data_IF_318422669202
#
_entry.id   IF_318422669202
#
_cell.length_a   1.000
_cell.length_b   1.000
_cell.length_c   1.000
_cell.angle_alpha   90.00
_cell.angle_beta   90.00
_cell.angle_gamma   90.00
#
_symmetry.space_group_name_H-M   'P 1'
#
loop_
_entity.id
_entity.type
_entity.pdbx_description
1 polymer ?
#
# COMPACT_ATOMS: atom_id res chain seq x y z
N UNK A 1 20.25 -7.95 -58.95
CA UNK A 1 19.77 -7.74 -60.90
C UNK A 1 18.21 -7.50 -60.05
N UNK A 2 17.84 -6.59 -60.24
CA UNK A 2 17.74 -5.61 -61.48
C UNK A 2 16.59 -5.53 -62.57
N UNK A 3 15.54 -5.13 -62.92
CA UNK A 3 15.09 -3.62 -62.42
C UNK A 3 13.72 -3.54 -62.79
N UNK A 4 12.79 -2.49 -62.34
CA UNK A 4 12.17 -1.49 -63.36
C UNK A 4 11.92 -1.21 -65.45
N UNK A 5 10.74 -0.71 -65.71
CA UNK A 5 10.60 0.61 -65.30
C UNK A 5 9.39 0.88 -66.38
N UNK A 6 8.16 1.47 -65.91
CA UNK A 6 7.49 2.60 -66.32
C UNK A 6 6.58 2.48 -67.99
N UNK A 7 5.53 3.26 -67.83
CA UNK A 7 5.17 4.56 -67.85
C UNK A 7 3.95 5.13 -68.19
N UNK A 8 3.29 6.08 -67.81
CA UNK A 8 2.75 6.95 -68.25
C UNK A 8 0.88 6.64 -68.75
N UNK A 9 -0.46 8.18 -68.88
CA UNK A 9 -0.49 8.98 -68.16
C UNK A 9 -1.83 9.27 -67.92
N UNK A 10 -2.28 10.27 -67.22
CA UNK A 10 -2.54 11.57 -66.57
C UNK A 10 -3.87 12.27 -66.78
N UNK A 11 -4.08 13.05 -65.26
CA UNK A 11 -5.04 13.66 -65.01
C UNK A 11 -6.38 13.24 -64.42
N UNK A 12 -7.02 13.89 -63.60
CA UNK A 12 -7.32 14.69 -63.33
C UNK A 12 -8.01 14.89 -61.55
N UNK A 13 -7.54 16.32 -60.87
CA UNK A 13 -7.71 16.13 -59.09
C UNK A 13 -7.65 15.25 -58.08
N UNK A 14 -7.15 15.60 -57.22
CA UNK A 14 -6.57 16.53 -56.32
C UNK A 14 -5.71 15.83 -54.84
N UNK A 15 -4.73 16.13 -54.67
CA UNK A 15 -3.57 15.62 -53.62
C UNK A 15 -3.34 16.53 -52.53
N UNK A 16 -3.41 16.60 -51.07
CA UNK A 16 -2.78 15.58 -50.20
C UNK A 16 -0.99 15.28 -50.63
N UNK A 17 -0.69 15.00 -49.47
CA UNK A 17 0.11 15.15 -47.85
C UNK A 17 1.35 15.29 -47.86
N UNK A 18 1.95 15.25 -46.98
CA UNK A 18 2.22 15.51 -45.19
C UNK A 18 3.18 16.39 -44.92
N UNK A 19 2.80 16.28 -43.66
CA UNK A 19 4.53 16.09 -42.95
C UNK A 19 4.61 16.53 -41.64
N UNK A 20 4.95 16.36 -40.32
CA UNK A 20 5.77 16.64 -39.04
C UNK A 20 6.87 18.32 -38.54
N UNK A 21 6.65 18.73 -37.72
CA UNK A 21 7.05 19.48 -37.42
C UNK A 21 7.21 20.93 -37.41
N UNK A 22 7.26 21.68 -36.24
CA UNK A 22 7.41 21.76 -34.95
C UNK A 22 8.22 23.37 -34.48
N UNK A 23 7.90 23.63 -33.34
CA UNK A 23 8.82 24.80 -32.60
C UNK A 23 8.64 26.91 -33.42
N UNK A 24 7.60 27.33 -32.70
CA UNK A 24 7.96 28.40 -31.98
C UNK A 24 8.31 29.80 -32.82
N UNK A 25 8.18 31.09 -33.05
CA UNK A 25 8.91 32.45 -33.01
C UNK A 25 7.83 32.98 -33.56
N UNK A 26 7.79 34.47 -33.47
CA UNK A 26 7.77 35.75 -34.24
C UNK A 26 7.45 36.34 -35.01
N UNK A 27 6.35 37.21 -34.71
CA UNK A 27 6.31 38.69 -35.14
C UNK A 27 6.26 38.93 -37.19
N UNK A 28 5.33 40.22 -37.08
CA UNK A 28 5.95 41.12 -38.27
C UNK A 28 5.10 40.25 -39.71
N UNK A 29 4.22 40.82 -40.80
CA UNK A 29 4.53 41.87 -41.80
C UNK A 29 4.32 43.30 -41.07
N UNK A 30 4.39 44.45 -40.93
CA UNK A 30 5.81 45.35 -42.00
C UNK A 30 4.95 46.10 -43.45
N UNK A 31 4.90 47.17 -43.35
CA UNK A 31 4.38 48.17 -44.11
C UNK A 31 4.47 49.44 -43.42
N UNK A 32 4.80 50.92 -43.53
CA UNK A 32 6.72 51.25 -44.37
C UNK A 32 6.88 52.56 -44.47
N UNK A 33 8.24 52.34 -44.99
CA UNK A 33 8.41 54.28 -45.21
C UNK A 33 8.16 55.42 -44.17
N UNK A 34 9.59 55.58 -43.09
CA UNK A 34 10.31 56.41 -43.40
C UNK A 34 9.92 57.92 -42.66
N UNK A 35 10.82 58.51 -41.89
CA UNK A 35 10.77 60.19 -41.17
C UNK A 35 10.65 60.83 -40.18
N UNK A 36 11.39 61.10 -39.39
CA UNK A 36 11.54 62.00 -38.42
C UNK A 36 10.56 62.13 -37.13
N UNK A 37 11.47 62.34 -35.74
CA UNK A 37 11.49 63.33 -34.72
C UNK A 37 10.16 64.18 -34.77
N UNK A 38 9.59 63.99 -34.03
CA UNK A 38 9.11 65.23 -32.28
C UNK A 38 8.32 64.91 -30.89
N UNK A 39 9.19 64.48 -30.40
CA UNK A 39 8.36 64.85 -28.58
C UNK A 39 6.86 64.81 -28.91
N UNK A 40 6.22 64.50 -27.64
CA UNK A 40 6.59 63.81 -26.67
C UNK A 40 5.80 63.41 -25.72
N UNK A 41 6.20 63.12 -24.22
CA UNK A 41 5.38 62.16 -23.06
C UNK A 41 4.32 62.73 -22.58
N UNK A 42 3.25 61.68 -22.06
CA UNK A 42 2.67 61.84 -20.72
C UNK A 42 2.58 60.39 -20.30
N UNK A 43 2.86 60.17 -18.98
CA UNK A 43 3.44 58.58 -18.21
C UNK A 43 2.27 57.61 -18.29
N UNK A 44 2.94 56.44 -18.43
CA UNK A 44 2.31 55.44 -17.89
C UNK A 44 1.90 55.31 -16.68
N UNK A 45 0.93 54.97 -16.54
CA UNK A 45 0.13 54.56 -15.15
C UNK A 45 0.58 53.43 -14.35
N UNK A 46 1.11 52.94 -13.84
CA UNK A 46 0.98 51.02 -13.47
C UNK A 46 0.32 50.60 -13.00
N UNK A 47 0.05 49.12 -13.48
CA UNK A 47 -0.82 48.15 -13.03
C UNK A 47 -1.53 48.17 -11.74
N UNK A 48 -0.50 49.08 -10.55
CA UNK A 48 -0.61 48.76 -9.28
C UNK A 48 -1.12 50.01 -8.74
N UNK A 49 -1.74 51.29 -9.53
CA UNK A 49 -2.36 52.39 -9.52
C UNK A 49 -3.75 51.89 -9.47
N UNK A 50 -3.87 51.19 -10.61
CA UNK A 50 -5.53 50.60 -11.41
C UNK A 50 -5.80 49.80 -10.14
N UNK A 51 -5.26 48.53 -9.78
CA UNK A 51 -5.69 47.93 -8.85
C UNK A 51 -5.97 48.67 -7.45
N UNK A 52 -5.15 49.93 -6.88
CA UNK A 52 -5.56 50.35 -6.00
C UNK A 52 -7.17 51.60 -6.40
N UNK A 53 -7.56 51.81 -7.25
CA UNK A 53 -8.62 52.65 -8.34
C UNK A 53 -9.82 51.55 -7.81
N UNK A 54 -9.62 50.18 -8.10
CA UNK A 54 -10.76 49.24 -8.30
C UNK A 54 -10.82 48.78 -6.65
N UNK A 55 -9.55 49.43 -5.27
CA UNK A 55 -10.70 48.98 -4.28
C UNK A 55 -11.47 49.87 -3.60
N UNK A 56 -10.68 51.03 -4.31
CA UNK A 56 -11.15 52.56 -4.03
C UNK A 56 -12.57 52.35 -3.60
N UNK A 57 -13.24 51.86 -5.23
CA UNK A 57 -15.27 51.86 -5.95
C UNK A 57 -15.63 50.97 -5.34
N UNK A 58 -15.27 49.74 -4.56
CA UNK A 58 -15.88 48.74 -3.85
C UNK A 58 -15.62 48.52 -2.46
N UNK A 59 -15.03 49.45 -1.46
CA UNK A 59 -15.26 50.07 -0.20
C UNK A 59 -15.34 51.53 0.18
N UNK A 60 -16.66 51.48 1.03
CA UNK A 60 -16.85 53.11 1.50
C UNK A 60 -15.37 53.65 2.40
N UNK A 61 -15.20 55.02 2.09
CA UNK A 61 -14.00 56.01 2.66
C UNK A 61 -13.50 55.15 3.92
N UNK A 62 -14.35 55.04 4.66
CA UNK A 62 -14.39 55.06 6.26
C UNK A 62 -13.44 53.63 6.63
N UNK A 63 -13.52 52.66 6.01
CA UNK A 63 -12.74 51.03 5.69
C UNK A 63 -11.50 51.08 5.57
N UNK A 64 -10.47 52.18 4.89
CA UNK A 64 -9.47 51.64 4.34
C UNK A 64 -8.42 52.66 4.99
N UNK A 65 -8.75 53.50 5.87
CA UNK A 65 -7.72 54.32 6.73
C UNK A 65 -7.27 54.06 7.60
N UNK A 66 -7.90 52.67 8.26
CA UNK A 66 -7.48 51.68 9.20
C UNK A 66 -6.96 50.81 9.15
N UNK A 67 -6.97 50.60 7.73
CA UNK A 67 -6.07 49.15 7.12
C UNK A 67 -4.61 49.18 6.89
N UNK A 68 -4.13 48.31 7.72
CA UNK A 68 -2.62 48.37 7.25
C UNK A 68 -2.35 48.00 5.80
N UNK A 69 -1.02 48.25 5.95
CA UNK A 69 -0.45 47.54 4.13
C UNK A 69 -0.43 45.94 4.06
N UNK A 70 -0.16 45.69 5.56
CA UNK A 70 -0.16 43.95 5.63
C UNK A 70 -1.54 43.52 5.56
N UNK A 71 -2.97 44.22 5.88
CA UNK A 71 -4.07 43.45 5.85
C UNK A 71 -4.98 43.77 4.67
N UNK A 72 -4.07 44.76 3.67
CA UNK A 72 -4.49 44.23 2.13
C UNK A 72 -4.00 43.26 1.51
N UNK A 73 -2.88 43.12 1.72
CA UNK A 73 -1.94 42.12 1.14
C UNK A 73 -2.97 40.61 1.82
N UNK A 74 -3.07 40.72 2.39
CA UNK A 74 -3.55 39.08 3.38
C UNK A 74 -4.82 39.05 2.60
N UNK A 75 -5.72 39.93 2.15
CA UNK A 75 -7.01 39.98 1.40
C UNK A 75 -6.44 39.22 -0.18
N UNK A 76 -5.85 39.86 -0.64
CA UNK A 76 -5.13 39.16 -1.96
C UNK A 76 -5.64 37.77 -1.96
N UNK A 77 -6.57 37.43 -3.21
CA UNK A 77 -6.84 35.55 -3.17
C UNK A 77 -5.13 34.87 -3.32
N UNK A 78 -4.04 35.47 -4.40
CA UNK A 78 -2.61 34.95 -4.26
C UNK A 78 -2.18 34.47 -2.88
N UNK A 79 -2.07 35.53 -1.98
CA UNK A 79 -1.57 35.81 -0.60
C UNK A 79 -2.33 34.18 0.05
N UNK A 80 -3.27 34.50 -0.10
CA UNK A 80 -4.15 33.51 0.43
C UNK A 80 -3.45 31.80 0.13
N UNK A 81 -3.68 31.62 -1.37
CA UNK A 81 -3.32 30.44 -1.81
C UNK A 81 -2.21 30.20 -1.36
N UNK A 82 -1.12 31.15 -1.28
CA UNK A 82 0.26 31.23 -1.05
C UNK A 82 0.78 30.35 0.56
N UNK A 83 -0.35 31.35 1.54
CA UNK A 83 -0.05 30.64 2.82
C UNK A 83 -0.84 29.91 3.35
N UNK A 84 -2.15 29.22 2.54
CA UNK A 84 -3.17 28.01 2.93
C UNK A 84 -2.83 27.20 2.09
N UNK A 85 -2.21 27.01 1.52
CA UNK A 85 -1.57 25.78 0.48
C UNK A 85 -0.65 25.55 0.15
N UNK A 86 0.31 26.69 -0.26
CA UNK A 86 1.64 26.24 -0.67
C UNK A 86 2.58 26.16 0.73
N UNK A 87 2.56 27.00 1.89
CA UNK A 87 3.45 27.15 2.75
C UNK A 87 3.08 25.64 3.23
N UNK A 88 1.73 25.40 3.96
CA UNK A 88 1.58 24.13 3.95
C UNK A 88 2.46 22.73 3.60
N UNK A 89 2.14 22.84 1.72
CA UNK A 89 2.63 21.60 1.22
C UNK A 89 3.95 21.80 0.99
N UNK A 90 4.51 22.91 1.26
CA UNK A 90 6.42 23.30 1.45
C UNK A 90 6.93 23.13 2.62
N UNK A 91 5.97 22.95 3.46
CA UNK A 91 6.53 22.53 4.98
C UNK A 91 6.32 21.00 4.70
N UNK A 92 5.31 20.61 4.38
CA UNK A 92 4.80 18.85 3.97
C UNK A 92 5.93 18.17 3.56
N UNK A 93 6.02 19.12 2.03
CA UNK A 93 7.19 17.88 1.27
C UNK A 93 8.52 18.29 1.61
N UNK A 94 8.90 19.04 2.06
CA UNK A 94 10.12 19.59 3.19
C UNK A 94 10.60 18.86 4.47
N UNK A 95 9.58 18.36 5.27
CA UNK A 95 9.12 17.61 5.78
C UNK A 95 9.57 16.06 5.61
N UNK A 96 8.87 15.82 4.79
CA UNK A 96 9.17 14.26 3.91
C UNK A 96 10.98 14.51 3.15
N UNK A 97 11.26 15.26 2.44
CA UNK A 97 12.81 15.61 1.72
C UNK A 97 13.47 15.42 3.40
N UNK A 98 13.58 16.11 4.05
CA UNK A 98 14.47 16.14 5.40
C UNK A 98 13.86 14.67 6.38
N UNK A 99 12.71 13.95 6.55
CA UNK A 99 12.80 13.11 7.46
C UNK A 99 12.59 11.69 6.70
N UNK A 100 11.93 12.10 5.26
CA UNK A 100 12.64 10.19 4.42
C UNK A 100 13.57 10.32 3.93
N UNK A 101 13.89 11.11 3.25
CA UNK A 101 14.95 11.11 2.07
C UNK A 101 16.98 11.04 3.03
N UNK A 102 16.54 12.32 3.62
CA UNK A 102 18.23 12.98 4.36
C UNK A 102 17.79 13.34 5.89
N UNK A 103 17.36 12.09 6.94
CA UNK A 103 17.21 12.02 8.35
C UNK A 103 18.83 12.36 8.77
N UNK A 104 20.10 12.05 7.97
CA UNK A 104 21.16 12.43 8.02
C UNK A 104 21.71 13.88 8.99
N UNK A 105 20.40 14.80 7.66
CA UNK A 105 20.91 16.77 7.83
C UNK A 105 20.27 16.79 9.05
N UNK A 106 19.21 16.36 9.96
CA UNK A 106 18.90 16.50 10.86
C UNK A 106 19.32 16.37 12.07
N UNK A 107 19.70 15.01 12.51
CA UNK A 107 20.56 14.40 13.18
C UNK A 107 21.70 15.32 12.93
N UNK A 108 22.56 15.83 12.48
CA UNK A 108 23.71 17.14 12.40
C UNK A 108 23.31 18.22 12.46
N UNK A 109 22.37 18.40 12.06
CA UNK A 109 21.88 20.14 12.42
C UNK A 109 21.63 19.79 13.93
N UNK A 110 21.47 18.95 14.74
CA UNK A 110 21.30 18.81 15.89
C UNK A 110 21.97 18.26 17.07
N UNK A 111 22.91 18.10 16.37
CA UNK A 111 24.66 17.45 17.09
C UNK A 111 24.42 16.07 17.65
N UNK A 112 23.53 15.35 16.93
CA UNK A 112 22.98 14.19 17.69
C UNK A 112 21.64 14.31 18.42
N UNK A 113 21.81 15.29 19.10
CA UNK A 113 20.77 15.17 19.79
C UNK A 113 19.18 14.53 19.64
N UNK A 114 18.86 14.58 18.32
CA UNK A 114 17.65 14.54 17.86
C UNK A 114 18.24 13.53 16.53
N UNK A 115 17.43 12.10 16.88
CA UNK A 115 17.42 11.43 15.69
C UNK A 115 16.02 11.34 15.09
N UNK A 116 16.03 11.50 13.86
CA UNK A 116 14.63 11.30 13.98
C UNK A 116 14.03 10.13 12.88
N UNK A 117 15.07 9.14 13.37
CA UNK A 117 15.06 7.73 12.87
C UNK A 117 16.10 6.68 13.69
N UNK A 118 15.59 6.47 15.05
CA UNK A 118 16.39 6.13 15.95
C UNK A 118 16.58 4.53 15.51
N UNK A 119 15.28 3.73 14.84
CA UNK A 119 15.34 2.86 14.37
C UNK A 119 16.32 2.38 13.06
N UNK A 120 17.07 3.35 12.50
CA UNK A 120 17.44 2.95 11.34
C UNK A 120 19.06 3.29 11.18
N UNK A 121 19.31 3.73 12.19
CA UNK A 121 20.37 4.36 12.75
C UNK A 121 21.76 3.69 13.21
N UNK A 122 22.15 2.69 12.69
CA UNK A 122 23.28 2.11 12.96
C UNK A 122 23.22 1.48 14.10
N UNK A 123 22.32 0.67 14.56
CA UNK A 123 22.29 0.24 16.28
C UNK A 123 22.12 -1.07 15.47
N UNK A 124 23.33 -2.47 15.75
CA UNK A 124 23.25 -3.64 15.79
C UNK A 124 22.44 -4.11 16.81
N UNK A 125 21.13 -3.73 17.30
CA UNK A 125 20.30 -4.20 17.79
C UNK A 125 18.95 -4.44 17.09
N UNK A 126 18.42 -6.06 17.36
CA UNK A 126 17.41 -6.13 16.25
C UNK A 126 16.10 -5.03 16.76
N UNK A 127 15.16 -4.82 15.75
CA UNK A 127 13.70 -4.44 16.55
C UNK A 127 13.29 -5.81 17.51
N UNK A 128 12.19 -5.41 18.22
CA UNK A 128 11.63 -6.34 19.03
C UNK A 128 11.20 -7.17 18.41
N UNK A 129 9.94 -7.04 17.35
CA UNK A 129 8.50 -7.49 16.47
C UNK A 129 8.67 -7.67 15.20
N UNK A 130 8.36 -8.10 14.36
CA UNK A 130 7.74 -8.49 13.20
C UNK A 130 6.89 -9.72 13.52
N UNK A 131 5.45 -8.96 12.79
CA UNK A 131 4.49 -9.39 13.09
C UNK A 131 4.02 -9.91 11.14
N UNK A 132 4.18 -11.04 11.09
CA UNK A 132 3.66 -11.50 9.48
C UNK A 132 2.14 -11.23 9.76
N UNK A 133 1.48 -10.58 8.84
CA UNK A 133 -0.19 -10.89 8.71
C UNK A 133 -0.30 -11.93 7.37
N UNK A 134 -1.21 -12.89 7.96
CA UNK A 134 -1.75 -14.27 7.15
C UNK A 134 -2.19 -13.99 5.90
N UNK A 135 -2.75 -12.01 6.06
CA UNK A 135 -3.88 -12.66 4.63
C UNK A 135 -2.46 -10.94 3.88
N UNK A 136 -2.98 -11.36 2.50
CA UNK A 136 -2.53 -10.10 1.83
C UNK A 136 -3.71 -9.32 1.86
N UNK A 137 -3.36 -8.36 1.53
CA UNK A 137 -4.57 -6.56 1.77
C UNK A 137 -3.47 -5.40 2.01
N UNK A 138 -4.27 -4.39 1.01
CA UNK A 138 -3.75 -3.15 1.10
C UNK A 138 -3.73 -2.33 0.31
N UNK A 139 -4.63 -1.95 -0.13
CA UNK A 139 -5.42 -0.86 -1.15
C UNK A 139 -5.46 0.43 -0.24
N UNK A 140 -4.67 1.15 -0.26
CA UNK A 140 -4.40 2.61 0.33
C UNK A 140 -5.31 3.66 -0.67
N UNK A 141 -6.08 3.02 -1.48
CA UNK A 141 -6.41 3.96 -2.85
C UNK A 141 -7.80 3.60 -2.80
N UNK A 142 -9.00 4.85 -1.76
CA UNK A 142 -9.89 4.80 -2.27
C UNK A 142 -11.29 4.19 -1.77
N UNK A 143 -11.34 2.92 -1.99
CA UNK A 143 -12.38 2.03 -1.85
C UNK A 143 -12.45 1.18 -0.51
N UNK A 144 -12.34 1.74 0.58
CA UNK A 144 -13.07 1.65 1.75
C UNK A 144 -13.11 0.24 2.59
N UNK A 145 -12.64 -0.71 2.48
CA UNK A 145 -12.47 -2.23 2.74
C UNK A 145 -11.41 -2.82 2.50
N UNK A 146 -10.76 -3.27 3.75
CA UNK A 146 -9.06 -3.88 3.84
C UNK A 146 -9.40 -4.80 4.78
N UNK A 147 -8.40 -5.62 4.64
CA UNK A 147 -9.02 -7.39 5.19
C UNK A 147 -8.25 -8.02 6.43
N UNK A 148 -7.24 -7.31 7.30
CA UNK A 148 -6.61 -5.63 7.08
C UNK A 148 -7.35 -4.77 8.46
N UNK A 149 -8.80 -4.87 8.31
CA UNK A 149 -9.30 -4.22 9.07
C UNK A 149 -9.90 -4.90 10.36
N UNK A 150 -8.51 -5.81 10.57
CA UNK A 150 -8.24 -6.27 12.50
C UNK A 150 -6.37 -6.00 12.55
N UNK A 151 -5.57 -6.08 11.41
CA UNK A 151 -4.08 -5.85 11.44
C UNK A 151 -4.07 -4.15 12.21
N UNK A 152 -4.96 -3.27 11.70
CA UNK A 152 -5.09 -1.83 11.52
C UNK A 152 -5.70 -1.29 13.32
N UNK A 153 -6.65 -2.32 14.02
CA UNK A 153 -7.40 -1.91 14.72
C UNK A 153 -6.00 -2.76 16.05
N UNK A 154 -5.44 -3.68 16.39
CA UNK A 154 -4.70 -4.57 16.94
C UNK A 154 -3.25 -3.59 16.93
N UNK A 155 -2.84 -2.81 15.43
CA UNK A 155 -1.52 -1.84 16.20
C UNK A 155 -2.30 -0.68 16.83
N UNK A 156 -3.08 -0.15 16.36
CA UNK A 156 -4.03 1.27 16.75
C UNK A 156 -3.64 0.84 18.03
N UNK A 157 -4.49 -0.21 19.05
CA UNK A 157 -4.36 -0.53 20.19
C UNK A 157 -2.90 -0.88 20.87
N UNK A 158 -2.32 -1.59 20.62
CA UNK A 158 -1.04 -1.95 20.99
C UNK A 158 -0.27 -0.39 21.06
N UNK A 159 -0.28 0.57 20.16
CA UNK A 159 0.11 1.81 20.09
C UNK A 159 -0.74 2.73 21.19
N UNK A 160 -1.99 2.78 21.46
CA UNK A 160 -2.83 3.39 22.83
C UNK A 160 -2.71 2.82 23.93
N UNK A 161 -2.74 1.75 24.32
CA UNK A 161 -2.77 0.87 25.55
C UNK A 161 -1.27 0.47 26.16
N UNK A 162 -0.15 0.28 25.08
CA UNK A 162 1.22 -0.24 25.62
C UNK A 162 2.24 0.79 25.03
N UNK A 163 1.38 1.90 23.87
CA UNK A 163 2.47 2.98 24.11
C UNK A 163 3.62 1.85 23.08
N UNK A 164 3.00 1.38 22.34
CA UNK A 164 3.91 0.70 21.25
C UNK A 164 4.38 1.26 19.79
N UNK A 165 5.51 1.52 19.07
CA UNK A 165 5.62 2.30 18.33
C UNK A 165 5.76 1.22 17.03
N UNK A 166 5.06 0.75 16.56
CA UNK A 166 4.90 -0.66 15.24
C UNK A 166 4.17 -0.04 14.67
N UNK A 167 4.75 -0.22 13.07
CA UNK A 167 4.59 0.16 11.79
C UNK A 167 3.58 -0.74 11.17
N UNK A 168 2.56 -0.27 10.46
CA UNK A 168 1.61 -0.86 9.91
C UNK A 168 2.02 -0.97 8.47
N UNK A 169 2.22 -2.11 7.73
CA UNK A 169 3.33 -2.42 5.87
C UNK A 169 4.75 -1.71 5.99
N UNK A 170 5.20 -1.57 7.25
CA UNK A 170 6.68 -0.68 6.69
C UNK A 170 7.45 -1.21 7.89
N UNK A 171 8.84 -1.74 7.75
CA UNK A 171 9.53 -2.10 8.66
C UNK A 171 10.57 -1.04 8.46
N UNK A 172 10.76 0.36 7.65
CA UNK A 172 11.19 1.26 7.90
C UNK A 172 10.58 2.14 8.93
N UNK A 173 11.07 3.08 9.68
CA UNK A 173 10.93 4.27 10.34
C UNK A 173 10.29 5.71 9.41
N UNK A 174 10.36 5.27 8.33
CA UNK A 174 10.42 6.41 6.87
C UNK A 174 9.27 6.83 7.54
N UNK A 175 7.91 6.30 6.97
CA UNK A 175 6.48 6.67 6.91
C UNK A 175 5.76 6.81 8.56
N UNK A 176 5.92 6.55 9.61
CA UNK A 176 6.09 6.64 11.17
C UNK A 176 7.08 6.82 11.68
N UNK A 177 7.05 6.79 13.08
CA UNK A 177 7.93 6.23 14.12
C UNK A 177 7.55 4.44 14.32
N UNK A 178 8.65 3.65 13.55
CA UNK A 178 8.44 2.15 13.88
C UNK A 178 9.65 1.71 14.22
N UNK A 179 9.63 1.86 16.10
CA UNK A 179 10.61 1.96 16.60
C UNK A 179 10.90 0.58 16.81
N UNK A 180 9.85 0.12 17.53
CA UNK A 180 9.63 -1.29 18.00
C UNK A 180 9.28 -2.23 17.65
N UNK A 181 8.70 -2.27 16.39
CA UNK A 181 8.36 -3.68 15.00
C UNK A 181 7.84 -3.19 14.11
N UNK A 182 7.26 -4.20 13.49
CA UNK A 182 6.39 -3.94 12.00
C UNK A 182 4.99 -5.01 12.28
N UNK A 183 3.99 -5.03 11.49
CA UNK A 183 2.94 -5.74 11.18
C UNK A 183 2.94 -5.55 9.30
N UNK A 184 3.13 -6.29 8.74
CA UNK A 184 3.07 -6.99 7.79
C UNK A 184 3.03 -8.23 6.82
N UNK A 185 2.00 -8.45 5.97
CA UNK A 185 1.81 -9.53 5.15
C UNK A 185 3.36 -10.01 4.51
N UNK A 186 3.68 -8.67 3.50
CA UNK A 186 4.37 -8.83 2.79
C UNK A 186 5.86 -9.33 3.43
N UNK A 187 6.07 -9.01 4.90
CA UNK A 187 7.41 -9.52 4.94
C UNK A 187 7.33 -11.08 5.45
N UNK A 188 5.93 -11.58 5.25
CA UNK A 188 6.14 -13.07 5.07
C UNK A 188 6.91 -13.70 3.97
N UNK A 189 7.47 -12.95 2.65
CA UNK A 189 8.42 -13.56 1.99
C UNK A 189 9.57 -13.81 2.09
N UNK A 190 9.88 -13.54 3.80
CA UNK A 190 11.28 -13.83 4.48
C UNK A 190 11.31 -15.32 4.91
N UNK A 191 9.80 -15.94 4.94
CA UNK A 191 9.73 -17.61 5.70
C UNK A 191 9.40 -18.40 4.23
N UNK A 192 8.91 -17.36 3.00
CA UNK A 192 8.76 -18.29 2.43
C UNK A 192 10.02 -19.13 1.41
N UNK A 193 10.16 -20.39 0.88
CA UNK A 193 11.33 -21.27 0.08
C UNK A 193 11.35 -19.88 -1.40
N UNK A 194 12.47 -19.47 -1.64
CA UNK A 194 13.48 -19.56 -2.84
C UNK A 194 12.73 -20.09 -3.79
N UNK A 195 12.52 -19.95 -5.31
CA UNK A 195 12.89 -21.03 -6.28
C UNK A 195 14.14 -21.67 -6.25
N UNK A 196 14.56 -22.94 -6.51
CA UNK A 196 15.60 -23.80 -6.50
C UNK A 196 16.83 -23.32 -7.46
N UNK A 197 16.55 -22.77 -8.50
CA UNK A 197 17.29 -21.94 -9.22
C UNK A 197 17.50 -20.80 -9.55
N UNK A 198 18.73 -20.54 -9.29
CA UNK A 198 18.92 -18.76 -9.55
C UNK A 198 18.23 -17.70 -11.03
N UNK A 199 17.76 -18.87 -11.56
CA UNK A 199 16.56 -18.15 -12.84
C UNK A 199 15.90 -18.05 -12.64
N UNK A 200 14.96 -19.30 -11.78
CA UNK A 200 13.38 -18.54 -11.38
C UNK A 200 13.16 -18.13 -10.21
N UNK A 201 14.21 -17.92 -9.80
CA UNK A 201 14.25 -16.71 -8.59
C UNK A 201 14.64 -15.16 -9.19
N UNK A 202 14.96 -15.04 -10.35
CA UNK A 202 15.23 -13.69 -10.97
C UNK A 202 13.68 -13.54 -11.58
N UNK A 203 13.19 -14.94 -12.73
CA UNK A 203 12.09 -14.40 -12.96
C UNK A 203 10.90 -14.11 -12.30
N UNK A 204 10.71 -14.64 -11.32
CA UNK A 204 9.92 -14.16 -10.19
C UNK A 204 10.06 -12.83 -9.83
N UNK A 205 11.07 -12.13 -9.33
CA UNK A 205 11.27 -10.95 -8.91
C UNK A 205 11.19 -9.76 -10.40
N UNK A 206 11.47 -10.54 -11.44
CA UNK A 206 10.93 -9.58 -12.73
C UNK A 206 10.00 -9.76 -12.77
N UNK A 207 8.81 -10.57 -12.75
CA UNK A 207 7.27 -10.52 -12.71
C UNK A 207 6.64 -9.30 -11.64
N UNK A 208 7.16 -8.96 -10.58
CA UNK A 208 6.75 -8.16 -9.16
C UNK A 208 7.26 -7.70 -9.34
N UNK A 209 8.68 -7.04 -10.19
CA UNK A 209 9.16 -5.48 -9.96
C UNK A 209 8.91 -4.92 -10.98
N UNK A 210 8.61 -5.65 -12.33
CA UNK A 210 8.37 -5.10 -13.71
C UNK A 210 6.43 -4.96 -14.05
N UNK A 211 5.64 -5.20 -12.58
CA UNK A 211 4.17 -5.36 -12.87
C UNK A 211 3.95 -3.60 -12.70
N UNK A 212 2.93 -3.07 -13.11
CA UNK A 212 2.17 -2.06 -13.26
C UNK A 212 1.79 -1.67 -11.80
N UNK A 213 1.56 0.03 -11.75
CA UNK A 213 1.44 0.85 -10.07
C UNK A 213 0.52 -0.24 -9.70
N UNK A 214 -0.88 -0.26 -10.78
CA UNK A 214 -1.93 -0.71 -9.91
C UNK A 214 -1.13 -2.37 -9.26
N UNK A 215 -0.71 -3.05 -9.35
CA UNK A 215 -0.22 -4.58 -8.70
C UNK A 215 0.96 -4.31 -7.71
N UNK A 216 1.10 -3.18 -7.60
CA UNK A 216 1.62 -2.36 -6.19
C UNK A 216 0.84 -1.93 -5.42
N UNK A 217 0.23 -1.32 -5.43
CA UNK A 217 -1.23 -1.03 -4.73
C UNK A 217 -1.98 -1.18 -4.14
N UNK A 218 -2.77 -2.92 -5.10
CA UNK A 218 -3.10 -3.22 -4.91
C UNK A 218 -3.02 -4.23 -3.64
N UNK A 219 -1.85 -4.90 -3.79
CA UNK A 219 -0.86 -5.85 -3.38
C UNK A 219 -0.63 -5.42 -1.69
N UNK A 220 -0.71 -3.67 -1.62
CA UNK A 220 0.42 -3.30 -0.16
C UNK A 220 1.66 -2.89 -0.08
N UNK A 221 2.66 -3.24 -1.44
CA UNK A 221 3.84 -3.58 -1.13
C UNK A 221 4.45 -2.51 -2.16
N UNK A 222 5.79 -2.39 -1.04
CA UNK A 222 6.27 -0.88 -1.64
C UNK A 222 8.00 -1.06 -1.16
N UNK A 223 8.95 -0.69 -1.81
CA UNK A 223 10.32 -0.94 -1.40
C UNK A 223 10.50 -0.54 -0.02
N UNK A 224 10.48 0.96 -0.18
CA UNK A 224 10.66 1.51 1.41
C UNK A 224 9.58 0.89 2.56
N UNK A 225 9.50 -0.13 2.13
CA UNK A 225 8.56 -1.15 3.51
C UNK A 225 9.95 -1.56 4.28
N UNK A 226 10.72 -1.72 3.70
CA UNK A 226 12.32 -2.46 3.76
C UNK A 226 13.37 -1.89 4.25
N UNK A 227 13.47 -0.24 4.00
CA UNK A 227 14.36 0.31 4.63
C UNK A 227 14.32 1.95 3.48
N UNK A 228 15.74 2.92 3.94
CA UNK A 228 15.53 3.86 2.82
C UNK A 228 16.31 3.15 1.69
N UNK A 229 15.79 3.95 0.41
CA UNK A 229 16.31 3.93 -0.72
C UNK A 229 17.63 4.02 -0.91
N UNK A 230 18.55 2.84 -1.59
CA UNK A 230 19.82 2.69 -1.83
C UNK A 230 19.94 3.58 -2.91
N UNK A 231 18.85 4.08 -4.08
CA UNK A 231 19.50 4.97 -5.13
C UNK A 231 18.54 6.22 -4.97
N UNK A 232 18.20 6.51 -3.81
CA UNK A 232 18.18 7.99 -3.36
C UNK A 232 16.30 8.05 -4.16
N UNK A 233 15.67 6.96 -4.78
CA UNK A 233 14.12 7.39 -5.31
C UNK A 233 13.39 8.11 -4.78
N UNK A 234 12.92 9.06 -5.47
CA UNK A 234 11.70 10.35 -5.10
C UNK A 234 10.21 9.46 -4.53
N UNK A 235 10.26 9.68 -3.33
CA UNK A 235 8.57 9.22 -3.13
C UNK A 235 7.74 10.42 -3.10
N UNK A 236 7.77 11.36 -4.05
CA UNK A 236 7.09 11.81 -5.05
C UNK A 236 6.37 10.96 -6.08
N UNK A 237 7.25 10.51 -6.70
CA UNK A 237 7.31 9.42 -7.72
C UNK A 237 6.35 8.01 -7.18
N UNK A 238 5.62 7.40 -7.87
CA UNK A 238 4.75 6.34 -7.03
C UNK A 238 5.55 5.00 -7.43
N UNK A 239 6.09 4.80 -8.97
CA UNK A 239 6.51 3.59 -9.37
C UNK A 239 6.88 3.68 -10.73
N UNK A 240 8.56 4.28 -10.80
CA UNK A 240 9.13 4.44 -11.92
C UNK A 240 10.38 3.61 -11.82
N UNK A 241 11.21 3.43 -13.16
CA UNK A 241 12.14 3.34 -13.02
C UNK A 241 13.31 3.17 -11.69
N UNK A 242 13.56 4.13 -10.69
CA UNK A 242 14.28 4.07 -9.87
C UNK A 242 13.64 3.07 -9.02
N UNK A 243 12.16 3.18 -8.49
CA UNK A 243 10.99 2.08 -7.77
C UNK A 243 11.29 0.41 -8.34
N UNK A 244 11.54 0.67 -9.23
CA UNK A 244 11.89 -0.96 -9.76
C UNK A 244 13.46 -1.53 -9.46
N UNK A 245 14.43 -0.75 -9.38
CA UNK A 245 15.59 -0.89 -9.34
C UNK A 245 15.88 -1.40 -7.36
N UNK A 246 14.72 -0.13 -6.93
CA UNK A 246 14.84 -0.77 -5.35
C UNK A 246 13.75 -1.91 -4.86
N UNK A 247 12.35 -2.32 -5.89
CA UNK A 247 12.03 -3.61 -5.71
C UNK A 247 13.12 -5.12 -5.90
N UNK A 248 13.74 -5.03 -6.95
CA UNK A 248 15.29 -5.86 -6.97
C UNK A 248 15.54 -5.85 -6.53
N UNK A 249 16.13 -4.81 -5.68
CA UNK A 249 17.23 -4.83 -4.33
C UNK A 249 16.76 -5.43 -3.49
N UNK A 250 15.46 -5.02 -3.00
CA UNK A 250 14.60 -5.48 -1.73
C UNK A 250 14.30 -6.49 -1.57
N UNK A 251 13.67 -7.90 -3.07
CA UNK A 251 12.92 -8.70 -3.08
C UNK A 251 14.26 -9.83 -3.12
N UNK A 252 15.41 -9.41 -3.86
CA UNK A 252 16.58 -10.34 -4.39
C UNK A 252 17.03 -10.52 -2.64
N UNK A 253 16.90 -9.66 -1.58
CA UNK A 253 17.53 -9.70 -0.53
C UNK A 253 16.91 -10.33 0.71
N UNK A 254 15.56 -9.93 0.60
CA UNK A 254 14.53 -10.27 1.78
C UNK A 254 13.84 -11.46 1.54
N UNK A 255 13.62 -11.86 0.55
CA UNK A 255 12.76 -13.60 0.09
C UNK A 255 13.25 -14.55 0.83
N UNK A 256 13.16 -15.03 1.77
CA UNK A 256 14.20 -16.21 2.36
C UNK A 256 15.30 -16.27 3.12
N UNK A 257 15.06 -14.68 3.14
CA UNK A 257 16.13 -14.22 3.97
C UNK A 257 15.97 -14.93 5.96
N UNK A 258 14.84 -14.99 6.09
CA UNK A 258 14.38 -15.63 7.22
C UNK A 258 15.20 -16.85 7.93
N UNK A 259 14.62 -17.68 7.17
CA UNK A 259 15.09 -19.11 6.99
C UNK A 259 16.53 -19.26 6.77
N UNK A 260 17.45 -18.11 5.58
CA UNK A 260 18.96 -18.24 5.77
C UNK A 260 19.74 -17.64 6.91
N UNK A 261 18.69 -16.72 8.42
CA UNK A 261 19.03 -16.15 8.90
C UNK A 261 20.29 -14.91 8.53
N UNK A 262 19.71 -13.97 7.23
CA UNK A 262 20.46 -13.43 6.51
C UNK A 262 20.14 -12.12 6.44
N UNK A 263 18.74 -11.73 6.68
CA UNK A 263 18.11 -10.02 6.67
C UNK A 263 19.33 -9.30 7.51
N UNK A 264 18.87 -7.76 6.30
CA UNK A 264 19.66 -7.09 6.92
C UNK A 264 18.53 -6.51 7.62
N UNK A 265 17.59 -6.18 7.76
CA UNK A 265 16.66 -5.76 8.79
C UNK A 265 16.30 -6.93 10.00
N UNK A 266 16.64 -6.94 10.88
CA UNK A 266 16.67 -7.89 12.25
C UNK A 266 15.36 -7.53 12.97
N UNK A 267 15.14 -8.95 13.77
CA UNK A 267 13.96 -8.76 14.32
C UNK A 267 14.06 -9.80 15.83
N UNK A 268 13.77 -9.91 17.09
CA UNK A 268 14.23 -10.61 17.83
C UNK A 268 13.02 -11.57 18.25
N UNK A 269 11.93 -11.20 17.99
CA UNK A 269 10.64 -12.28 18.16
C UNK A 269 10.11 -11.98 16.17
N UNK A 270 9.80 -12.72 15.82
CA UNK A 270 8.84 -13.08 14.33
C UNK A 270 7.55 -13.82 14.85
N UNK A 271 6.27 -13.44 14.55
CA UNK A 271 4.76 -13.70 15.06
C UNK A 271 3.97 -13.41 14.07
N UNK A 272 3.16 -14.90 13.60
CA UNK A 272 1.95 -15.11 13.08
C UNK A 272 0.84 -14.35 12.91
N UNK A 273 0.18 -13.47 12.88
CA UNK A 273 -1.07 -12.76 13.43
C UNK A 273 -2.09 -13.97 12.03
N UNK A 274 -3.03 -14.14 12.76
CA UNK A 274 -3.84 -15.44 12.01
C UNK A 274 -5.23 -14.90 12.32
N UNK A 275 -6.72 -15.03 10.79
CA UNK A 275 -7.65 -14.61 11.19
C UNK A 275 -8.50 -15.93 10.94
N UNK A 276 -9.88 -16.44 11.29
CA UNK A 276 -10.35 -17.14 10.94
C UNK A 276 -10.27 -17.15 8.87
N UNK A 277 -9.90 -18.70 8.84
CA UNK A 277 -9.48 -18.82 7.10
C UNK A 277 -10.76 -18.54 6.31
N UNK A 278 -12.18 -19.24 6.61
CA UNK A 278 -12.83 -18.46 5.60
C UNK A 278 -12.68 -16.66 5.55
N UNK A 279 -13.01 -16.30 6.81
CA UNK A 279 -12.94 -14.64 6.99
C UNK A 279 -12.08 -14.15 6.05
N UNK A 280 -11.03 -14.53 6.09
CA UNK A 280 -9.48 -14.52 5.02
C UNK A 280 -9.84 -14.78 3.40
N UNK A 281 -10.36 -15.65 3.51
CA UNK A 281 -10.70 -16.13 1.50
C UNK A 281 -12.34 -15.11 1.34
N UNK A 282 -13.07 -14.77 2.19
CA UNK A 282 -14.27 -13.36 1.72
C UNK A 282 -13.16 -12.04 1.66
N UNK A 283 -12.58 -11.85 2.52
CA UNK A 283 -11.45 -10.70 2.37
C UNK A 283 -10.79 -10.76 0.93
N UNK A 284 -9.74 -12.05 0.74
CA UNK A 284 -9.72 -11.95 -0.54
C UNK A 284 -10.22 -12.06 -1.81
N UNK A 285 -11.74 -12.38 -1.54
CA UNK A 285 -12.70 -12.92 -2.76
C UNK A 285 -12.91 -10.96 -2.98
N UNK A 286 -13.44 -10.61 -1.95
CA UNK A 286 -13.64 -8.68 -1.92
C UNK A 286 -12.65 -7.89 -2.78
N UNK A 287 -11.55 -8.25 -2.39
CA UNK A 287 -10.15 -7.28 -2.45
C UNK A 287 -9.80 -7.69 -3.85
N UNK A 288 -9.96 -9.17 -4.34
CA UNK A 288 -9.29 -9.54 -5.80
C UNK A 288 -10.39 -9.64 -6.33
N UNK A 289 -11.54 -10.01 -6.43
CA UNK A 289 -12.76 -10.55 -7.40
C UNK A 289 -12.75 -8.96 -8.00
N UNK A 290 -13.07 -8.98 -9.39
CA UNK A 290 -13.60 -7.79 -10.05
C UNK A 290 -15.31 -7.88 -9.70
N UNK A 291 -15.87 -6.80 -9.03
CA UNK A 291 -17.24 -6.80 -8.73
C UNK A 291 -17.54 -7.25 -6.98
N UNK A 292 -16.51 -7.62 -6.40
CA UNK A 292 -16.29 -8.34 -4.87
C UNK A 292 -17.93 -10.04 -4.96
N UNK A 293 -17.41 -10.56 -6.53
CA UNK A 293 -18.03 -11.76 -6.26
C UNK A 293 -17.53 -13.14 -6.58
N UNK A 294 -18.18 -13.87 -6.14
CA UNK A 294 -17.22 -15.53 -5.74
C UNK A 294 -17.19 -15.74 -7.31
N UNK A 295 -18.24 -15.58 -8.41
CA UNK A 295 -18.12 -16.23 -9.78
C UNK A 295 -17.22 -14.70 -10.77
N UNK A 296 -16.84 -13.64 -10.53
CA UNK A 296 -16.05 -12.74 -10.63
C UNK A 296 -14.77 -12.52 -11.29
N UNK A 297 -14.07 -12.27 -11.69
CA UNK A 297 -12.71 -12.26 -12.81
C UNK A 297 -11.70 -11.81 -11.72
N UNK A 298 -10.49 -12.78 -11.68
CA UNK A 298 -9.50 -12.72 -10.66
C UNK A 298 -8.91 -11.02 -10.69
N UNK A 299 -8.29 -10.41 -10.23
CA UNK A 299 -7.60 -9.18 -11.00
C UNK A 299 -6.08 -9.51 -11.51
N UNK A 300 -5.84 -9.11 -12.59
CA UNK A 300 -4.47 -9.33 -12.88
C UNK A 300 -3.55 -9.16 -12.25
N UNK A 301 -3.48 -8.14 -11.15
CA UNK A 301 -2.51 -7.38 -10.35
C UNK A 301 -2.16 -8.66 -9.14
N UNK A 302 -3.60 -9.66 -9.04
CA UNK A 302 -3.42 -10.63 -7.65
C UNK A 302 -2.45 -11.86 -8.75
N UNK A 303 -2.82 -11.88 -9.62
CA UNK A 303 -2.46 -13.23 -10.49
C UNK A 303 -1.02 -13.16 -10.72
N UNK A 304 -0.61 -11.95 -11.53
CA UNK A 304 0.82 -11.49 -11.19
C UNK A 304 1.75 -11.93 -9.95
N UNK A 305 0.80 -11.79 -8.98
CA UNK A 305 1.90 -12.06 -7.88
C UNK A 305 1.66 -13.71 -7.22
N UNK A 306 0.49 -14.09 -7.34
CA UNK A 306 0.59 -15.62 -7.00
C UNK A 306 1.11 -16.45 -7.87
N UNK A 307 1.57 -16.25 -9.12
CA UNK A 307 2.06 -16.72 -10.39
C UNK A 307 3.78 -16.39 -10.00
N UNK A 308 4.48 -15.31 -9.27
CA UNK A 308 5.22 -15.18 -8.59
C UNK A 308 5.86 -15.98 -7.29
N UNK A 309 4.87 -16.12 -6.48
CA UNK A 309 5.57 -15.83 -5.24
C UNK A 309 5.42 -17.97 -5.38
N UNK A 310 4.02 -18.40 -5.65
CA UNK A 310 3.99 -19.71 -6.09
C UNK A 310 3.81 -20.07 -7.72
N UNK A 311 5.21 -20.07 -8.46
CA UNK A 311 4.97 -20.49 -9.80
C UNK A 311 4.71 -21.80 -10.08
N UNK A 312 4.46 -23.07 -8.90
CA UNK A 312 4.33 -24.24 -9.08
C UNK A 312 2.82 -24.22 -9.51
N UNK A 313 2.33 -23.24 -9.55
CA UNK A 313 0.74 -23.30 -9.26
C UNK A 313 0.36 -22.51 -10.55
N UNK A 314 -0.75 -22.97 -11.52
CA UNK A 314 -1.41 -22.06 -12.59
C UNK A 314 -2.83 -21.43 -11.80
N UNK A 315 -1.94 -20.06 -11.55
CA UNK A 315 -3.68 -19.45 -10.94
C UNK A 315 -4.52 -18.65 -12.04
N UNK A 316 -3.98 -18.35 -13.11
CA UNK A 316 -4.64 -18.18 -14.85
C UNK A 316 -5.99 -18.94 -14.98
N UNK A 317 -5.69 -20.58 -14.90
CA UNK A 317 -6.74 -21.68 -14.97
C UNK A 317 -7.39 -21.61 -13.81
N UNK A 318 -7.73 -21.12 -12.79
CA UNK A 318 -8.35 -20.75 -12.03
C UNK A 318 -9.47 -20.32 -12.20
N UNK A 319 -10.74 -20.61 -11.07
CA UNK A 319 -11.83 -19.34 -10.77
C UNK A 319 -11.00 -18.39 -9.66
N UNK A 320 -11.87 -17.44 -9.18
CA UNK A 320 -11.22 -16.28 -8.63
C UNK A 320 -11.98 -17.09 -6.88
N UNK A 321 -12.39 -17.68 -6.73
CA UNK A 321 -12.46 -18.38 -5.34
C UNK A 321 -11.67 -19.71 -5.00
N UNK A 322 -11.33 -20.21 -6.49
CA UNK A 322 -9.83 -21.07 -6.27
C UNK A 322 -8.38 -20.48 -6.12
N UNK A 323 -8.22 -19.75 -7.04
CA UNK A 323 -7.24 -19.11 -7.23
C UNK A 323 -6.71 -18.25 -5.46
N UNK A 324 -7.55 -17.55 -5.03
CA UNK A 324 -7.63 -16.93 -4.08
C UNK A 324 -7.76 -17.40 -2.87
N UNK A 325 -8.38 -18.83 -2.61
CA UNK A 325 -8.57 -19.85 -2.13
C UNK A 325 -6.67 -20.36 -1.99
N UNK A 326 -7.16 -21.20 -3.44
CA UNK A 326 -5.16 -21.47 -3.17
C UNK A 326 -3.69 -21.04 -2.82
N UNK A 327 -4.32 -19.75 -2.73
CA UNK A 327 -3.10 -18.58 -2.30
C UNK A 327 -3.52 -18.55 -1.53
N UNK A 328 -4.36 -18.44 -0.48
CA UNK A 328 -4.23 -18.40 1.16
C UNK A 328 -4.00 -19.28 2.00
N UNK A 329 -4.07 -20.68 1.16
CA UNK A 329 -3.77 -22.14 1.38
C UNK A 329 -1.98 -22.20 1.61
N UNK A 330 -1.56 -22.07 0.31
CA UNK A 330 -0.47 -21.99 0.09
C UNK A 330 0.81 -21.18 0.74
N UNK A 331 0.46 -19.90 1.24
CA UNK A 331 0.36 -18.88 2.32
C UNK A 331 1.01 -19.18 3.62
N UNK A 332 -0.18 -19.91 3.76
CA UNK A 332 -0.48 -20.35 5.05
C UNK A 332 0.13 -21.71 5.45
N UNK A 333 0.11 -22.62 5.01
CA UNK A 333 0.92 -23.71 5.05
C UNK A 333 2.52 -23.49 4.78
N UNK A 334 3.33 -22.32 4.20
CA UNK A 334 4.54 -22.03 4.22
C UNK A 334 4.79 -21.62 6.09
N UNK A 335 3.97 -20.62 6.24
CA UNK A 335 3.98 -19.64 7.65
C UNK A 335 3.54 -20.74 8.52
N UNK A 336 3.07 -21.49 8.53
CA UNK A 336 2.95 -22.91 9.56
C UNK A 336 4.58 -23.52 9.43
N UNK A 337 4.61 -23.97 8.33
CA UNK A 337 6.05 -24.54 8.32
C UNK A 337 7.34 -24.05 9.13
N UNK A 338 7.07 -22.19 8.25
CA UNK A 338 8.10 -21.67 9.25
C UNK A 338 8.26 -21.38 10.69
N UNK A 339 6.80 -21.57 11.21
CA UNK A 339 6.81 -22.06 13.07
C UNK A 339 7.48 -23.40 12.87
N UNK A 340 7.06 -24.25 12.35
CA UNK A 340 7.48 -25.58 13.06
C UNK A 340 8.60 -25.82 12.64
N UNK A 341 9.88 -24.95 11.58
CA UNK A 341 11.20 -24.85 11.93
C UNK A 341 11.93 -23.88 12.99
N UNK A 342 10.63 -23.21 12.81
CA UNK A 342 11.42 -21.98 14.61
C UNK A 342 11.80 -20.86 13.57
N UNK A 343 11.57 -20.32 12.32
CA UNK A 343 12.00 -18.99 11.51
C UNK A 343 10.85 -18.11 12.55
N UNK A 344 9.66 -18.67 12.83
CA UNK A 344 8.55 -17.75 13.49
C UNK A 344 8.63 -18.34 14.68
N UNK A 345 8.53 -17.44 15.77
CA UNK A 345 8.43 -17.97 17.62
C UNK A 345 7.50 -18.52 17.74
N UNK A 346 5.83 -18.24 17.37
CA UNK A 346 4.55 -18.34 17.62
C UNK A 346 3.40 -17.44 16.87
N UNK A 347 2.53 -18.26 16.69
CA UNK A 347 1.19 -17.41 16.35
C UNK A 347 0.07 -16.79 17.24
N UNK A 348 -0.54 -15.69 16.81
CA UNK A 348 -2.56 -15.61 17.78
C UNK A 348 -3.64 -15.53 16.62
N UNK A 349 -4.56 -15.60 17.03
CA UNK A 349 -5.51 -15.71 16.67
C UNK A 349 -5.91 -14.09 16.99
N UNK A 350 -6.47 -13.23 15.67
CA UNK A 350 -6.72 -11.66 16.35
C UNK A 350 -7.90 -11.63 17.05
N UNK A 351 -9.21 -12.68 16.81
CA UNK A 351 -10.55 -12.70 16.96
C UNK A 351 -10.65 -12.59 18.59
N UNK A 352 -9.59 -13.47 19.38
CA UNK A 352 -9.39 -13.84 20.44
C UNK A 352 -8.28 -13.31 21.61
N UNK A 353 -7.94 -12.39 20.46
CA UNK A 353 -6.00 -11.81 21.17
C UNK A 353 -6.16 -10.32 21.72
N UNK A 354 -5.83 -9.76 23.05
CA UNK A 354 -5.96 -8.80 24.11
C UNK A 354 -4.57 -8.57 23.08
N UNK A 355 -3.86 -7.46 23.97
CA UNK A 355 -3.13 -6.52 23.70
C UNK A 355 -1.52 -6.93 24.70
N UNK A 356 -2.53 -7.81 25.28
CA UNK A 356 -1.48 -8.50 26.45
C UNK A 356 -0.87 -9.97 26.26
N UNK A 357 -1.80 -10.43 24.59
CA UNK A 357 -1.43 -11.55 24.73
C UNK A 357 -0.05 -11.40 23.10
N UNK A 358 -0.44 -10.26 22.27
CA UNK A 358 0.58 -10.15 21.53
C UNK A 358 1.74 -9.64 22.32
N UNK A 359 1.29 -8.71 23.03
CA UNK A 359 3.01 -8.90 24.16
C UNK A 359 3.52 -9.30 24.38
N UNK A 360 3.14 -10.59 24.91
CA UNK A 360 3.92 -11.24 25.59
C UNK A 360 4.24 -12.85 24.29
N UNK A 361 3.68 -12.65 23.22
CA UNK A 361 4.06 -13.71 21.92
C UNK A 361 5.48 -12.54 20.92
N UNK A 362 4.84 -11.28 21.28
CA UNK A 362 6.25 -10.38 21.11
C UNK A 362 7.54 -10.58 21.52
N UNK A 363 7.56 -10.70 22.97
CA UNK A 363 8.26 -11.09 24.02
C UNK A 363 8.88 -9.69 24.54
N UNK A 364 7.74 -8.88 24.76
CA UNK A 364 7.95 -7.45 25.25
C UNK A 364 7.54 -7.18 26.73
N UNK A 365 7.89 -8.67 26.88
CA UNK A 365 7.00 -9.31 28.52
C UNK A 365 8.21 -9.17 29.25
N UNK A 366 9.43 -9.79 28.76
CA UNK A 366 10.61 -9.49 29.02
C UNK A 366 11.88 -9.11 29.39
N UNK A 367 12.78 -9.15 30.68
CA UNK A 367 13.46 -8.50 30.57
C UNK A 367 14.92 -8.01 29.32
N UNK A 368 14.68 -8.90 28.45
CA UNK A 368 15.58 -9.14 27.21
C UNK A 368 15.46 -8.13 26.20
N UNK A 369 14.17 -7.86 25.83
CA UNK A 369 13.45 -6.65 25.26
C UNK A 369 14.37 -5.43 24.90
N UNK A 370 14.50 -5.34 22.93
CA UNK A 370 15.06 -4.68 22.31
C UNK A 370 14.31 -2.75 22.58
N UNK A 371 13.11 -3.02 22.90
CA UNK A 371 12.48 -2.21 23.20
C UNK A 371 13.20 -0.71 23.76
N UNK A 372 13.07 0.16 23.39
CA UNK A 372 13.84 1.73 24.09
C UNK A 372 12.91 1.89 25.50
N UNK A 373 13.92 1.99 26.47
CA UNK A 373 13.67 2.32 27.48
C UNK A 373 13.15 1.45 28.33
N UNK A 374 12.38 1.91 29.84
CA UNK A 374 11.82 0.74 30.68
C UNK A 374 10.48 0.56 30.44
N UNK A 375 10.57 0.05 29.02
CA UNK A 375 9.18 -0.05 28.93
C UNK A 375 8.68 -1.81 29.20
N UNK A 376 9.66 -2.49 29.07
CA UNK A 376 9.01 -3.71 29.49
C UNK A 376 8.46 -3.98 30.88
N UNK A 377 9.05 -2.72 32.08
CA UNK A 377 8.67 -2.69 33.41
C UNK A 377 6.92 -2.52 33.68
N UNK A 378 6.75 -1.65 32.18
CA UNK A 378 5.68 -0.63 32.80
C UNK A 378 4.43 -1.81 31.60
N UNK A 379 4.99 -2.28 30.77
CA UNK A 379 4.04 -3.63 29.92
C UNK A 379 3.98 -4.77 30.84
N UNK A 380 5.21 -5.24 31.23
CA UNK A 380 5.03 -6.34 32.34
C UNK A 380 4.03 -6.18 33.28
N UNK A 381 3.41 -4.72 33.47
CA UNK A 381 2.76 -3.87 35.22
C UNK A 381 1.36 -3.75 34.43
N UNK A 382 1.38 -3.40 33.10
CA UNK A 382 -0.30 -3.83 32.72
C UNK A 382 -0.66 -4.81 32.44
N UNK A 383 0.15 -5.63 31.69
CA UNK A 383 -0.28 -7.17 31.85
C UNK A 383 -0.07 -8.15 32.87
N UNK A 384 0.02 -7.65 33.64
CA UNK A 384 0.01 -8.39 34.75
C UNK A 384 -1.13 -9.27 35.67
N UNK A 385 -1.60 -10.16 35.29
CA UNK A 385 -2.81 -11.43 36.02
C UNK A 385 -3.60 -10.83 36.62
N UNK A 386 -2.94 -9.74 37.70
CA UNK A 386 -3.35 -9.26 38.97
C UNK A 386 -3.71 -7.99 38.81
N UNK A 387 -3.86 -7.63 37.58
CA UNK A 387 -4.44 -6.30 36.88
C UNK A 387 -5.94 -6.68 36.23
N UNK A 388 -6.60 -7.60 36.48
CA UNK A 388 -7.06 -7.58 35.73
C UNK A 388 -8.32 -6.58 35.02
N UNK A 389 -8.52 -5.76 35.62
CA UNK A 389 -9.44 -4.39 35.83
C UNK A 389 -8.62 -3.67 34.14
N UNK A 390 -7.62 -3.58 33.75
CA UNK A 390 -6.52 -3.41 33.25
C UNK A 390 -7.19 -3.68 31.56
N UNK A 391 -7.46 -2.25 30.85
CA UNK A 391 -7.82 -2.62 29.14
C UNK A 391 -7.14 -3.23 28.40
N UNK A 392 -5.64 -3.70 28.90
CA UNK A 392 -4.51 -4.25 27.94
C UNK A 392 -5.22 -5.90 27.85
N UNK A 393 -6.13 -6.34 28.75
CA UNK A 393 -6.42 -7.82 28.79
C UNK A 393 -7.82 -8.15 28.52
N UNK A 394 -8.46 -6.97 27.60
CA UNK A 394 -9.56 -6.99 26.82
C UNK A 394 -9.32 -7.36 25.92
N UNK A 395 -10.04 -8.29 24.78
CA UNK A 395 -9.86 -8.87 23.51
C UNK A 395 -10.31 -7.54 22.60
N UNK A 396 -9.47 -7.37 21.11
CA UNK A 396 -9.16 -6.07 21.10
C UNK A 396 -10.37 -5.82 20.13
N UNK A 397 -11.48 -4.87 20.21
CA UNK A 397 -12.55 -5.02 19.58
C UNK A 397 -12.39 -4.69 17.97
N UNK A 398 -12.79 -5.53 17.44
CA UNK A 398 -12.51 -5.66 15.74
C UNK A 398 -13.92 -4.58 15.10
N UNK A 399 -13.54 -3.60 14.73
CA UNK A 399 -14.80 -2.90 13.82
C UNK A 399 -15.07 -3.52 12.91
N UNK A 400 -16.34 -4.28 13.02
CA UNK A 400 -16.76 -4.66 11.24
C UNK A 400 -16.96 -2.74 10.65
N UNK A 401 -15.78 -2.65 9.87
CA UNK A 401 -15.80 -1.89 8.67
C UNK A 401 -17.47 -1.57 8.70
N UNK A 402 -17.51 -0.40 8.19
CA UNK A 402 -18.98 -0.46 7.87
C UNK A 402 -18.81 -0.86 5.92
N UNK A 403 -19.84 -1.81 5.91
CA UNK A 403 -20.30 -2.95 4.99
C UNK A 403 -20.55 -2.22 3.92
N UNK A 404 -20.52 -1.44 2.46
CA UNK A 404 -21.34 -1.40 1.82
C UNK A 404 -22.02 -2.56 1.54
N UNK A 405 -23.40 -2.71 0.78
CA UNK A 405 -24.11 -3.55 0.71
C UNK A 405 -23.47 -5.30 -0.05
N UNK A 406 -22.37 -4.93 -0.71
CA UNK A 406 -21.73 -6.02 -0.97
C UNK A 406 -20.66 -7.10 0.16
N UNK A 407 -21.99 -7.29 0.95
CA UNK A 407 -21.08 -8.60 1.94
C UNK A 407 -21.20 -9.52 1.52
N UNK A 408 -20.31 -10.45 0.60
CA UNK A 408 -19.35 -11.58 0.77
C UNK A 408 -19.83 -12.57 1.81
N UNK A 409 -20.52 -13.88 2.04
CA UNK A 409 -20.20 -14.26 2.79
C UNK A 409 -20.19 -15.78 2.31
N UNK A 410 -18.87 -16.28 3.02
CA UNK A 410 -18.83 -17.96 1.94
C UNK A 410 -18.95 -19.54 3.11
N UNK A 411 -19.46 -20.34 2.61
CA UNK A 411 -19.71 -21.19 3.15
C UNK A 411 -18.90 -22.61 2.81
N UNK A 412 -18.91 -24.06 3.20
CA UNK A 412 -17.74 -24.69 2.52
C UNK A 412 -18.91 -25.20 1.24
N UNK A 413 -20.24 -25.09 0.83
CA UNK A 413 -20.40 -25.06 -0.42
C UNK A 413 -20.33 -24.48 -1.75
N UNK A 414 -19.67 -23.44 -1.26
CA UNK A 414 -18.88 -22.24 -2.60
C UNK A 414 -17.30 -23.19 -2.72
N UNK A 415 -16.90 -23.62 -1.73
CA UNK A 415 -15.94 -24.55 -2.22
C UNK A 415 -16.46 -25.62 -3.34
N UNK A 416 -17.69 -26.19 -3.25
CA UNK A 416 -17.95 -27.57 -3.89
C UNK A 416 -18.46 -26.92 -5.30
N UNK A 417 -18.43 -26.21 -6.27
CA UNK A 417 -18.05 -26.16 -7.46
C UNK A 417 -19.98 -26.11 -7.89
N UNK A 418 -20.25 -25.54 -9.27
CA UNK A 418 -21.11 -25.23 -9.98
C UNK A 418 -22.34 -24.85 -9.74
N UNK A 419 -22.02 -24.25 -8.81
CA UNK A 419 -22.96 -23.19 -8.19
C UNK A 419 -22.63 -21.63 -7.62
N UNK A 420 -21.48 -21.38 -7.34
CA UNK A 420 -20.66 -20.49 -7.02
C UNK A 420 -19.40 -20.07 -7.50
N UNK A 421 -19.51 -19.68 -9.19
CA UNK A 421 -18.30 -19.43 -9.38
C UNK A 421 -16.77 -20.16 -9.67
N UNK A 422 -17.12 -21.54 -8.56
CA UNK A 422 -16.06 -22.41 -9.44
C UNK A 422 -15.86 -23.62 -10.44
N UNK A 423 -14.96 -23.24 -11.29
CA UNK A 423 -14.63 -23.97 -12.23
C UNK A 423 -15.17 -25.26 -12.39
N UNK A 424 -14.75 -25.41 -11.36
CA UNK A 424 -14.60 -27.30 -11.73
C UNK A 424 -16.38 -27.42 -11.24
N UNK A 425 -16.55 -28.41 -12.32
CA UNK A 425 -18.26 -29.12 -12.16
C UNK A 425 -18.40 -29.73 -10.56
N UNK A 426 -17.42 -30.32 -9.62
CA UNK A 426 -17.50 -31.27 -8.72
C UNK A 426 -16.61 -29.91 -7.63
N UNK A 427 -16.32 -28.90 -7.84
CA UNK A 427 -15.83 -28.20 -7.07
C UNK A 427 -14.48 -28.22 -6.99
N UNK A 428 -13.62 -27.69 -5.57
CA UNK A 428 -11.93 -28.19 -5.60
C UNK A 428 -12.16 -28.86 -4.32
N UNK A 429 -12.58 -29.64 -3.63
CA UNK A 429 -12.83 -30.92 -2.40
C UNK A 429 -11.36 -30.80 -1.81
N UNK A 430 -10.11 -30.60 -2.94
CA UNK A 430 -8.84 -30.51 -2.02
C UNK A 430 -8.71 -28.94 -1.83
N UNK A 431 -8.71 -27.87 -1.79
CA UNK A 431 -9.07 -27.15 -1.13
C UNK A 431 -9.91 -26.83 -0.03
N UNK A 432 -10.87 -27.33 0.20
CA UNK A 432 -12.06 -27.55 0.85
C UNK A 432 -11.28 -28.11 2.18
N UNK A 433 -10.73 -29.52 1.51
CA UNK A 433 -9.66 -29.85 2.65
C UNK A 433 -8.44 -29.38 3.57
N UNK A 434 -7.70 -29.10 2.40
CA UNK A 434 -6.42 -27.62 2.98
C UNK A 434 -6.77 -26.58 3.47
N UNK A 435 -7.68 -26.15 3.41
CA UNK A 435 -8.65 -25.16 4.40
C UNK A 435 -9.05 -25.81 5.55
N UNK A 436 -9.79 -26.84 5.89
CA UNK A 436 -10.20 -27.45 6.66
C UNK A 436 -9.54 -28.16 7.55
N UNK A 437 -7.92 -28.20 6.98
CA UNK A 437 -6.62 -28.24 8.09
C UNK A 437 -6.11 -27.48 9.05
N UNK A 438 -6.13 -25.92 7.42
CA UNK A 438 -5.61 -24.54 8.48
C UNK A 438 -6.49 -24.05 9.74
N UNK A 439 -7.70 -24.97 9.18
CA UNK A 439 -8.83 -24.52 11.09
C UNK A 439 -8.44 -25.09 12.06
N UNK A 440 -8.13 -26.63 11.63
CA UNK A 440 -7.77 -27.33 13.09
C UNK A 440 -6.25 -26.91 13.63
N UNK A 441 -5.23 -26.20 12.55
CA UNK A 441 -3.93 -25.96 12.67
C UNK A 441 -3.78 -24.71 13.54
N UNK A 442 -4.90 -23.63 13.04
CA UNK A 442 -4.71 -22.55 13.58
C UNK A 442 -5.51 -22.45 15.05
N UNK A 443 -6.46 -23.51 15.22
CA UNK A 443 -7.11 -23.26 16.04
C UNK A 443 -8.31 -22.93 16.18
N UNK A 444 -9.17 -22.85 15.24
CA UNK A 444 -10.82 -22.63 14.54
C UNK A 444 -11.47 -23.93 14.84
N UNK A 445 -12.75 -23.75 15.30
CA UNK A 445 -13.79 -24.78 14.67
C UNK A 445 -14.12 -24.83 13.49
N UNK A 446 -13.76 -25.50 12.60
CA UNK A 446 -14.26 -25.06 11.10
C UNK A 446 -16.21 -25.94 10.59
N UNK A 447 -16.80 -26.41 11.93
CA UNK A 447 -17.99 -26.87 12.17
C UNK A 447 -18.54 -25.69 12.29
N UNK A 448 -18.50 -24.68 12.77
CA UNK A 448 -19.39 -23.05 12.85
C UNK A 448 -19.40 -22.72 11.95
N UNK A 449 -18.97 -23.24 10.97
CA UNK A 449 -19.42 -22.74 9.37
C UNK A 449 -20.42 -23.25 8.91
N UNK A 450 -21.72 -22.68 9.19
CA UNK A 450 -23.20 -22.91 8.22
C UNK A 450 -22.97 -22.68 6.71
N UNK A 451 -23.76 -23.33 6.30
CA UNK A 451 -24.80 -23.05 4.94
C UNK A 451 -24.93 -21.82 4.77
N UNK A 452 -24.44 -20.64 3.85
CA UNK A 452 -25.04 -19.06 3.59
C UNK A 452 -26.66 -19.19 3.53
N UNK A 453 -27.43 -18.28 4.10
CA UNK A 453 -28.54 -18.62 3.26
C UNK A 453 -28.50 -18.14 1.79
N UNK A 454 -28.80 -18.47 0.66
CA UNK A 454 -28.78 -18.78 -0.25
C UNK A 454 -29.37 -16.86 -0.79
N UNK A 455 -27.87 -16.78 -1.69
CA UNK A 455 -28.34 -15.89 -2.75
C UNK A 455 -29.12 -15.93 -3.58
N UNK A 456 -30.76 -15.32 -3.38
CA UNK A 456 -31.73 -15.57 -4.03
C UNK A 456 -31.30 -14.86 -5.70
N UNK A 457 -30.89 -15.66 -6.50
CA UNK A 457 -30.29 -15.25 -7.42
C UNK A 457 -32.22 -14.32 -8.10
N UNK A 458 -32.16 -12.87 -7.95
CA UNK A 458 -33.49 -12.05 -8.68
C UNK A 458 -33.26 -12.82 -10.52
N UNK A 459 -33.86 -14.07 -10.65
CA UNK A 459 -34.04 -13.69 -12.07
C UNK A 459 -33.12 -13.91 -13.24
N UNK A 460 -32.60 -15.17 -13.22
CA UNK A 460 -32.74 -15.78 -14.63
C UNK A 460 -34.27 -15.79 -15.63
N UNK A 461 -34.31 -14.54 -16.58
CA UNK A 461 -34.68 -14.37 -17.01
C UNK A 461 -35.62 -15.77 -18.33
N UNK A 462 -35.72 -16.62 -18.05
CA UNK A 462 -36.24 -18.00 -18.82
C UNK A 462 -37.15 -17.81 -19.90
N UNK A 463 -37.38 -16.82 -20.40
CA UNK A 463 -37.92 -15.98 -21.45
C UNK A 463 -37.89 -16.62 -22.91
N UNK A 464 -38.35 -17.75 -23.58
CA UNK A 464 -37.83 -18.41 -24.62
C UNK A 464 -37.73 -17.75 -25.59
N UNK A 465 -36.20 -17.42 -26.21
CA UNK A 465 -36.04 -15.81 -27.34
C UNK A 465 -36.97 -17.24 -28.58
N UNK A 466 -38.08 -16.06 -29.00
CA UNK A 466 -38.65 -16.32 -30.41
C UNK A 466 -37.16 -16.05 -31.99
N UNK A 467 -37.24 -17.07 -32.37
CA UNK A 467 -36.82 -17.43 -33.73
C UNK A 467 -36.00 -16.15 -34.40
#
# INVERSE_FOLDING_TARGET
MTASTSNRRRRRREGKPPGDHGIIDTDADTDAHTHHDATGDVPQRSAFTNLLLKIHSAMGNDALDDMTMFDIIKRHPLVRVLTVIMIPYLIYVSNLYLQLQHPEYITKLTGGLFHPRPAVHGTNIPRQVLIVSATPGGSSTGNGQSSSSGTVEMTTELKKTLSLEIGHGYSDAAWRFTRDGTISWFHGIRFLSQPEDTRGKIESVMKICNSGIASHTDMGFHPAAFGPTKNKCSYLVKWDECWKKECYLALLKEWGCGIANACEVKFARSALQVRNPMTMLEGLVREYCIGGEVDGIVSNSFLVYASAIFPSHDFYADSCIEATGTFLVMYLEAMLEAIHRGDIDAFYQIEQSSVCDVAKVAGLLSADTTVYGPNHIRISKLCDKDNTNSAAHQIVALKSTKIDDKTVSLGWEDLRGGMHGSKRKEGDGELESRLKNLFVALGYNYNAISIPARHERDDVDDSPKEL
#
